data_IF_556116551157
#
_entry.id   IF_556116551157
#
_cell.length_a   1.000
_cell.length_b   1.000
_cell.length_c   1.000
_cell.angle_alpha   90.00
_cell.angle_beta   90.00
_cell.angle_gamma   90.00
#
_symmetry.space_group_name_H-M   'P 1'
#
loop_
_entity.id
_entity.type
_entity.pdbx_description
1 polymer ?
#
# COMPACT_ATOMS: atom_id res chain seq x y z
N UNK A 1 8.12 6.25 -8.27
CA UNK A 1 7.44 7.52 -7.29
C UNK A 1 8.09 8.78 -7.67
N UNK A 2 7.31 9.36 -8.24
CA UNK A 2 7.25 10.88 -8.43
C UNK A 2 7.32 12.12 -7.30
N UNK A 3 8.80 12.88 -7.37
CA UNK A 3 9.24 13.71 -6.22
C UNK A 3 8.90 15.37 -6.49
N UNK A 4 8.53 15.54 -7.65
CA UNK A 4 8.50 16.56 -8.70
C UNK A 4 7.65 16.76 -9.45
N UNK A 5 6.39 17.61 -10.03
CA UNK A 5 5.54 17.62 -10.86
C UNK A 5 6.01 18.02 -12.39
N UNK A 6 7.43 18.92 -12.40
CA UNK A 6 8.08 18.76 -13.45
C UNK A 6 8.48 17.76 -14.16
N UNK A 7 9.32 16.80 -13.54
CA UNK A 7 9.44 15.87 -14.25
C UNK A 7 8.98 14.93 -14.73
N UNK A 8 7.26 14.84 -14.05
CA UNK A 8 6.48 14.46 -15.08
C UNK A 8 6.43 14.81 -16.13
N UNK A 9 6.36 15.87 -16.33
CA UNK A 9 5.82 16.68 -17.90
C UNK A 9 6.86 16.31 -18.89
N UNK A 10 8.38 16.33 -18.12
CA UNK A 10 9.59 16.14 -18.76
C UNK A 10 9.60 14.70 -19.43
N UNK A 11 9.85 13.68 -18.37
CA UNK A 11 9.86 12.86 -18.87
C UNK A 11 8.82 12.11 -19.54
N UNK A 12 6.85 12.41 -19.50
CA UNK A 12 6.04 12.16 -20.67
C UNK A 12 6.54 13.12 -22.01
N UNK A 13 7.26 13.85 -21.89
CA UNK A 13 7.35 15.12 -23.08
C UNK A 13 6.13 15.45 -23.36
N UNK A 14 5.43 16.08 -22.42
CA UNK A 14 4.06 16.37 -22.25
C UNK A 14 2.42 14.94 -22.51
N UNK A 15 1.36 15.23 -22.10
CA UNK A 15 0.84 14.43 -22.25
C UNK A 15 0.37 14.03 -23.82
N UNK A 16 0.16 14.99 -24.25
CA UNK A 16 -0.22 15.01 -25.87
C UNK A 16 -0.21 13.84 -26.27
N UNK A 17 1.28 12.93 -26.37
CA UNK A 17 1.69 11.94 -26.79
C UNK A 17 0.73 10.78 -27.33
N UNK A 18 0.33 10.62 -25.45
CA UNK A 18 -0.76 9.29 -26.01
C UNK A 18 -1.77 9.57 -26.32
N UNK A 19 -2.25 8.26 -27.06
CA UNK A 19 -3.66 7.78 -27.67
C UNK A 19 -4.63 7.59 -27.36
N UNK A 20 -6.10 8.08 -27.84
CA UNK A 20 -7.03 8.20 -27.26
C UNK A 20 -7.32 7.18 -26.25
N UNK A 21 -7.75 6.47 -25.42
CA UNK A 21 -7.81 5.28 -24.40
C UNK A 21 -6.85 4.85 -23.52
N UNK A 22 -5.25 5.82 -23.69
CA UNK A 22 -4.69 5.63 -22.87
C UNK A 22 -4.84 5.68 -21.58
N UNK A 23 -4.02 5.04 -20.15
CA UNK A 23 -3.99 5.58 -19.02
C UNK A 23 -2.93 5.14 -18.28
N UNK A 24 -2.95 6.98 -17.67
CA UNK A 24 -1.35 7.33 -17.13
C UNK A 24 -1.97 6.72 -15.78
N UNK A 25 -0.94 5.92 -15.02
CA UNK A 25 -0.99 5.52 -13.61
C UNK A 25 0.52 6.91 -12.76
N UNK A 26 0.28 7.82 -12.11
CA UNK A 26 1.42 8.07 -11.81
C UNK A 26 1.17 8.11 -9.97
N UNK A 27 2.67 7.39 -9.53
CA UNK A 27 2.87 7.31 -8.25
C UNK A 27 3.21 7.88 -7.42
N UNK A 28 2.80 8.82 -6.05
CA UNK A 28 3.57 9.64 -5.41
C UNK A 28 3.25 9.66 -3.71
N UNK A 29 4.51 9.47 -2.97
CA UNK A 29 3.92 9.93 -1.58
C UNK A 29 3.75 11.19 -0.62
N UNK A 30 3.74 11.85 -1.75
CA UNK A 30 3.58 13.29 -1.73
C UNK A 30 2.46 14.04 -2.38
N UNK A 31 1.55 14.53 -1.81
CA UNK A 31 -0.03 14.89 -2.46
C UNK A 31 0.09 16.20 -3.06
N UNK A 32 0.90 17.10 -2.52
CA UNK A 32 1.04 18.36 -3.56
C UNK A 32 1.58 17.88 -4.75
N UNK A 33 2.91 17.50 -4.65
CA UNK A 33 3.41 16.80 -6.09
C UNK A 33 2.47 16.68 -7.33
N UNK A 34 1.15 15.65 -6.80
CA UNK A 34 0.39 15.05 -7.91
C UNK A 34 -0.63 15.95 -7.66
N UNK A 35 -1.18 17.00 -6.74
CA UNK A 35 -1.85 18.13 -7.56
C UNK A 35 -1.57 19.19 -8.99
N UNK A 36 -0.03 19.25 -8.39
CA UNK A 36 1.02 19.96 -9.35
C UNK A 36 0.82 19.42 -10.95
N UNK A 37 0.59 17.95 -10.56
CA UNK A 37 0.61 17.54 -12.03
C UNK A 37 -0.70 18.08 -13.03
N UNK A 38 -1.86 18.65 -12.31
CA UNK A 38 -2.92 19.50 -13.19
C UNK A 38 -3.45 18.06 -13.86
N UNK A 39 -3.51 16.65 -13.51
CA UNK A 39 -4.48 15.74 -14.65
C UNK A 39 -5.78 15.65 -13.25
N UNK A 40 -6.52 14.41 -14.27
CA UNK A 40 -8.25 14.46 -13.71
C UNK A 40 -8.54 13.93 -12.36
N UNK A 41 -7.47 13.07 -11.53
CA UNK A 41 -8.07 12.37 -10.56
C UNK A 41 -7.10 12.00 -9.59
N UNK A 42 -7.28 12.67 -8.65
CA UNK A 42 -6.17 12.10 -7.13
C UNK A 42 -6.73 10.88 -6.36
N UNK A 43 -5.93 9.66 -6.11
CA UNK A 43 -6.71 8.60 -5.46
C UNK A 43 -5.66 8.14 -4.42
N UNK A 44 -5.85 9.02 -2.67
CA UNK A 44 -5.60 8.24 -1.46
C UNK A 44 -5.28 6.76 -1.79
N UNK A 45 -4.64 6.39 -1.00
CA UNK A 45 -4.48 4.52 -0.66
C UNK A 45 -4.26 4.51 0.38
N UNK A 46 -5.75 3.64 0.97
CA UNK A 46 -6.12 3.25 1.87
C UNK A 46 -5.00 2.69 2.33
N UNK A 47 -4.71 2.59 3.70
CA UNK A 47 -4.19 0.92 4.68
C UNK A 47 -4.93 -0.20 4.12
N UNK A 48 -4.58 -1.07 4.19
CA UNK A 48 -5.28 -2.47 4.19
C UNK A 48 -6.37 -2.30 5.47
N UNK A 49 -7.43 -2.96 5.16
CA UNK A 49 -8.55 -3.54 6.62
C UNK A 49 -7.96 -4.29 7.27
N UNK A 50 -8.33 -4.13 8.62
CA UNK A 50 -7.09 -4.67 10.14
C UNK A 50 -7.48 -6.45 9.09
N UNK A 51 -9.16 -6.90 8.50
CA UNK A 51 -8.86 -8.15 7.93
C UNK A 51 -7.86 -8.44 6.89
N UNK A 52 -7.81 -7.65 6.26
CA UNK A 52 -6.49 -7.82 5.04
C UNK A 52 -5.08 -7.41 5.42
N UNK A 53 -5.27 -6.92 6.47
CA UNK A 53 -3.57 -6.54 7.42
C UNK A 53 -3.61 -8.27 7.88
N UNK A 54 -4.22 -8.99 8.85
CA UNK A 54 -3.98 -10.14 9.19
C UNK A 54 -3.88 -10.97 8.55
N UNK A 55 -4.51 -10.86 6.89
CA UNK A 55 -4.53 -12.09 6.13
C UNK A 55 -3.12 -11.82 5.44
N UNK A 56 -2.42 -10.90 5.44
CA UNK A 56 -1.27 -10.54 4.59
C UNK A 56 -0.32 -10.58 6.21
N UNK A 57 -0.54 -10.75 7.42
CA UNK A 57 0.43 -10.98 7.96
C UNK A 57 0.76 -12.45 8.01
N UNK A 58 -0.60 -13.05 8.24
CA UNK A 58 -0.25 -14.61 8.51
C UNK A 58 0.21 -15.14 7.35
N UNK A 59 0.15 -14.68 6.09
CA UNK A 59 0.54 -15.19 5.18
C UNK A 59 2.22 -14.95 5.13
N UNK A 60 2.62 -14.01 5.18
CA UNK A 60 3.76 -13.53 5.41
C UNK A 60 4.70 -14.41 6.44
N UNK A 61 3.91 -14.97 7.59
CA UNK A 61 4.24 -15.77 8.82
C UNK A 61 4.44 -17.47 8.22
N UNK A 62 3.26 -17.51 7.92
CA UNK A 62 3.25 -19.49 7.82
C UNK A 62 3.10 -19.85 6.52
N UNK A 63 3.39 -18.64 5.06
CA UNK A 63 2.85 -18.84 3.47
C UNK A 63 1.76 -19.34 3.34
N UNK A 64 1.10 -18.76 3.97
CA UNK A 64 -1.07 -19.04 3.88
C UNK A 64 -1.98 -18.13 4.98
N UNK A 65 -3.16 -18.06 4.16
CA UNK A 65 -4.22 -17.21 5.10
C UNK A 65 -4.18 -18.36 6.09
N UNK A 66 -4.12 -17.51 7.37
CA UNK A 66 -4.82 -18.22 9.01
C UNK A 66 -5.54 -17.34 9.41
N UNK A 67 -6.91 -17.22 9.45
CA UNK A 67 -8.08 -16.61 10.39
C UNK A 67 -8.08 -17.64 11.79
N UNK A 68 -7.26 -17.18 12.47
CA UNK A 68 -7.65 -18.08 14.07
C UNK A 68 -7.97 -16.63 15.16
N UNK A 69 -9.15 -16.80 15.99
CA UNK A 69 -9.84 -15.99 16.45
C UNK A 69 -7.82 -15.77 18.00
N UNK A 70 -7.43 -16.53 18.18
CA UNK A 70 -5.81 -16.44 18.72
C UNK A 70 -5.26 -15.58 18.08
N UNK A 71 -4.72 -16.13 17.01
CA UNK A 71 -3.88 -15.29 16.19
C UNK A 71 -4.55 -13.89 15.49
N UNK A 72 -5.70 -13.69 15.76
CA UNK A 72 -6.82 -12.19 15.55
C UNK A 72 -6.08 -11.61 17.00
N UNK A 73 -6.44 -12.12 18.32
CA UNK A 73 -6.20 -11.09 19.56
C UNK A 73 -4.64 -10.91 19.45
N UNK A 74 -3.50 -11.91 19.20
CA UNK A 74 -2.38 -11.46 19.22
C UNK A 74 -1.62 -10.47 18.08
N UNK A 75 -2.07 -10.75 17.02
CA UNK A 75 -1.59 -9.59 16.28
C UNK A 75 -2.56 -8.17 16.07
N UNK A 76 -3.82 -8.16 16.87
CA UNK A 76 -4.05 -6.76 16.78
C UNK A 76 -3.80 -5.80 17.12
N UNK A 77 -2.69 -5.50 17.81
CA UNK A 77 -2.10 -4.78 18.68
C UNK A 77 -0.48 -4.23 17.17
N UNK A 78 -0.40 -5.15 16.96
CA UNK A 78 0.15 -4.87 15.46
C UNK A 78 -0.41 -4.42 14.53
N UNK A 79 -1.55 -5.27 14.19
CA UNK A 79 -2.27 -4.46 12.95
C UNK A 79 -2.71 -3.16 13.30
N UNK A 80 -2.66 -2.65 14.58
CA UNK A 80 -3.51 -1.07 14.90
C UNK A 80 -2.05 -0.08 14.47
N UNK A 81 -0.95 -0.97 14.88
CA UNK A 81 0.48 -0.05 15.03
C UNK A 81 0.93 -0.28 13.64
N UNK A 82 0.54 -0.12 12.67
CA UNK A 82 0.79 -0.18 11.07
C UNK A 82 -0.19 0.28 10.35
N UNK A 83 -1.57 0.53 10.91
CA UNK A 83 -2.41 1.25 10.33
C UNK A 83 -2.79 0.88 9.16
N UNK A 84 -2.68 -1.00 8.91
CA UNK A 84 -2.64 -1.43 7.27
C UNK A 84 -1.87 -0.78 6.41
N UNK A 85 -0.68 -0.57 6.97
CA UNK A 85 0.49 -0.68 5.74
C UNK A 85 1.25 -1.80 5.60
N UNK A 86 0.73 -2.21 4.05
CA UNK A 86 1.39 -3.68 4.15
C UNK A 86 3.31 -3.99 3.98
N UNK A 87 3.76 -3.01 3.54
CA UNK A 87 5.73 -2.83 4.12
C UNK A 87 5.56 -3.07 5.56
N UNK A 88 5.26 -2.25 5.98
CA UNK A 88 5.25 -2.57 7.61
C UNK A 88 5.01 -3.94 8.28
N UNK A 89 3.90 -4.68 7.77
CA UNK A 89 3.15 -5.72 8.38
C UNK A 89 4.21 -6.58 7.77
N UNK A 90 4.51 -6.67 6.62
CA UNK A 90 5.78 -8.07 6.06
C UNK A 90 7.02 -7.42 6.77
N UNK A 91 7.86 -6.69 7.01
CA UNK A 91 8.86 -6.43 7.73
C UNK A 91 8.88 -7.06 8.89
N UNK A 92 7.57 -6.31 9.63
CA UNK A 92 7.47 -7.51 10.96
C UNK A 92 6.89 -8.63 10.88
N UNK A 93 6.30 -9.36 9.94
CA UNK A 93 6.48 -10.65 9.99
C UNK A 93 7.67 -11.43 9.76
N UNK A 94 8.07 -10.98 8.60
CA UNK A 94 9.52 -11.68 8.45
C UNK A 94 10.74 -11.65 10.03
N UNK A 95 10.51 -10.06 10.82
CA UNK A 95 11.09 -9.99 12.10
C UNK A 95 10.86 -11.22 13.10
N UNK A 96 9.38 -11.68 13.36
CA UNK A 96 9.25 -13.04 14.01
C UNK A 96 9.32 -14.08 13.38
N UNK A 97 9.25 -13.96 12.02
CA UNK A 97 10.27 -15.87 11.85
C UNK A 97 11.45 -15.97 11.82
N UNK A 98 12.37 -14.81 11.72
CA UNK A 98 13.88 -14.49 12.22
C UNK A 98 14.34 -15.19 13.65
N UNK A 99 13.18 -14.86 14.44
CA UNK A 99 13.29 -14.77 16.31
C UNK A 99 13.25 -16.20 16.04
N UNK A 100 12.35 -17.33 15.75
CA UNK A 100 12.06 -18.38 15.63
C UNK A 100 11.75 -18.75 17.06
N UNK A 101 10.99 -17.93 17.82
CA UNK A 101 10.38 -17.98 18.50
C UNK A 101 9.13 -19.42 18.62
N UNK A 102 9.20 -20.38 19.61
CA UNK A 102 8.09 -21.01 19.55
C UNK A 102 7.18 -20.85 20.54
N UNK A 103 6.99 -19.22 21.00
CA UNK A 103 5.73 -18.51 21.33
C UNK A 103 5.54 -17.25 20.50
N UNK A 104 4.57 -17.51 19.73
CA UNK A 104 4.57 -16.50 18.70
C UNK A 104 4.19 -14.95 19.33
N UNK A 105 3.56 -15.26 20.49
CA UNK A 105 2.38 -13.99 20.89
C UNK A 105 3.27 -13.36 21.89
N UNK A 106 4.73 -13.86 22.70
CA UNK A 106 5.39 -13.57 23.18
C UNK A 106 6.53 -12.90 22.39
N UNK A 107 6.51 -12.62 20.93
CA UNK A 107 7.85 -12.01 20.52
C UNK A 107 6.80 -11.25 19.75
N UNK A 108 5.30 -11.39 19.51
CA UNK A 108 4.55 -10.04 18.73
C UNK A 108 4.40 -8.96 19.95
N UNK A 109 4.32 -9.30 21.37
CA UNK A 109 4.47 -8.15 22.29
C UNK A 109 5.70 -7.73 22.45
N UNK A 110 7.57 -8.61 22.47
CA UNK A 110 8.19 -7.65 22.33
C UNK A 110 8.64 -7.03 21.16
N UNK A 111 8.18 -7.29 20.45
CA UNK A 111 9.12 -6.36 19.25
C UNK A 111 7.80 -5.65 18.60
N UNK A 112 6.52 -5.36 19.24
CA UNK A 112 5.37 -4.29 19.25
C UNK A 112 6.29 -3.00 20.09
N UNK A 113 6.80 -3.42 21.21
CA UNK A 113 7.60 -2.28 21.66
C UNK A 113 8.66 -1.54 21.11
N UNK A 114 9.54 -2.08 20.44
CA UNK A 114 11.29 -1.62 20.08
C UNK A 114 10.21 -0.70 18.82
N UNK A 115 11.08 0.61 18.34
CA UNK A 115 11.39 0.77 17.41
C UNK A 115 11.20 0.59 16.30
N UNK A 116 9.98 1.45 15.20
CA UNK A 116 9.93 0.23 13.60
C UNK A 116 9.66 1.90 12.72
N UNK A 117 10.48 1.99 12.25
CA UNK A 117 10.41 2.87 10.95
C UNK A 117 10.36 2.14 10.11
N UNK A 118 8.71 2.93 9.23
CA UNK A 118 8.12 2.33 8.16
C UNK A 118 8.07 3.67 7.09
N UNK A 119 7.92 3.40 5.78
CA UNK A 119 7.87 4.54 4.74
C UNK A 119 6.17 4.35 4.89
N UNK A 120 5.18 5.83 4.97
CA UNK A 120 4.34 5.71 4.60
C UNK A 120 3.50 5.22 3.20
N UNK A 121 2.43 4.56 3.13
CA UNK A 121 1.62 4.17 1.51
C UNK A 121 1.66 5.14 0.44
N UNK A 122 2.00 4.81 -0.27
CA UNK A 122 1.71 5.91 -1.64
C UNK A 122 0.59 6.36 -2.22
N UNK A 123 0.48 7.48 -2.88
CA UNK A 123 -0.79 8.23 -3.12
C UNK A 123 -0.59 7.65 -4.65
N UNK A 124 -1.85 7.73 -5.58
CA UNK A 124 -2.02 7.69 -6.65
C UNK A 124 -2.82 8.58 -7.26
N UNK A 125 -2.10 9.07 -8.94
CA UNK A 125 -3.07 9.80 -9.72
C UNK A 125 -2.96 8.95 -11.14
N UNK A 126 -4.47 9.60 -11.32
CA UNK A 126 -5.12 8.54 -12.97
C UNK A 126 -4.70 9.76 -13.54
N UNK A 127 -4.15 10.19 -14.71
CA UNK A 127 -4.48 10.36 -15.88
C UNK A 127 -5.09 9.93 -17.11
N UNK A 128 -6.58 10.44 -17.86
CA UNK A 128 -6.92 10.25 -19.01
C UNK A 128 -6.81 10.76 -19.58
N UNK A 129 -6.85 10.67 -21.06
CA UNK A 129 -6.92 11.29 -22.58
C UNK A 129 -7.31 11.08 -23.11
N UNK A 130 -9.10 11.26 -22.99
CA UNK A 130 -10.55 11.27 -24.10
C UNK A 130 -10.59 9.64 -24.40
N UNK A 131 -12.06 8.71 -24.25
CA UNK A 131 -13.19 9.33 -24.37
C UNK A 131 -14.33 8.02 -23.63
N UNK A 132 -15.04 8.80 -22.85
CA UNK A 132 -16.49 8.25 -22.22
C UNK A 132 -16.24 6.24 -22.00
N UNK A 133 -15.93 6.18 -20.79
CA UNK A 133 -16.04 5.30 -19.71
C UNK A 133 -16.37 5.50 -18.02
N UNK A 134 -17.42 5.91 -17.18
CA UNK A 134 -17.12 5.96 -15.64
C UNK A 134 -16.15 4.99 -15.40
N UNK A 135 -15.02 4.65 -14.54
CA UNK A 135 -14.33 3.82 -14.14
C UNK A 135 -15.14 3.02 -13.01
N UNK A 136 -15.31 1.83 -13.01
CA UNK A 136 -15.81 1.46 -11.51
C UNK A 136 -14.56 1.28 -10.47
N UNK A 137 -15.17 1.22 -9.31
CA UNK A 137 -14.54 1.35 -8.33
C UNK A 137 -13.03 -0.25 -8.01
N UNK A 138 -14.04 -0.74 -8.76
CA UNK A 138 -13.27 -2.54 -8.67
C UNK A 138 -11.83 -2.08 -9.19
N UNK A 139 -11.55 -1.61 -10.38
CA UNK A 139 -10.33 -1.38 -11.18
C UNK A 139 -9.20 -1.30 -10.75
N UNK A 140 -9.72 -0.12 -9.83
CA UNK A 140 -8.88 0.38 -8.71
C UNK A 140 -8.00 -0.47 -7.35
N UNK A 141 -8.49 -1.42 -6.95
CA UNK A 141 -8.30 -1.92 -6.28
C UNK A 141 -7.32 -3.28 -6.56
N UNK A 142 -7.49 -3.94 -7.49
CA UNK A 142 -6.98 -5.02 -8.12
C UNK A 142 -5.45 -4.70 -9.03
N UNK A 143 -5.35 -3.44 -9.08
CA UNK A 143 -3.39 -3.11 -9.87
C UNK A 143 -2.70 -3.01 -8.83
N UNK A 144 -3.03 -3.24 -7.29
CA UNK A 144 -1.92 -3.10 -5.69
C UNK A 144 -2.04 -4.11 -5.06
N UNK A 145 -2.95 -4.93 -5.73
CA UNK A 145 -2.93 -6.22 -5.55
C UNK A 145 -1.38 -7.25 -5.92
N UNK A 146 -1.20 -6.90 -7.08
CA UNK A 146 -0.18 -7.92 -7.85
C UNK A 146 1.01 -7.39 -7.61
#
# INVERSE_FOLDING_TARGET
DVRNAQDVESFLCGFKRFGPGSLLIITSRDREVLEECHLNEIYELKGLSDEDSLKLFTRCLFGKDVIDEKLRKASARAIERFHGNPSALRLFAEKIKIKRTRRMESALGRICHGPFIYTKMNILFFGFQGTTKSFSTTFKQSFLLT
#
